data_IF_724276201273
#
_entry.id   IF_724276201273
#
_cell.length_a   1.000
_cell.length_b   1.000
_cell.length_c   1.000
_cell.angle_alpha   90.00
_cell.angle_beta   90.00
_cell.angle_gamma   90.00
#
_symmetry.space_group_name_H-M   'P 1'
#
loop_
_entity.id
_entity.type
_entity.pdbx_description
1 polymer ?
#
# COMPACT_ATOMS: atom_id res chain seq x y z
N UNK A 1 -9.16 0.68 -4.53
CA UNK A 1 -9.51 2.10 -5.09
C UNK A 1 -10.92 1.82 -5.89
N UNK A 2 -11.10 1.33 -7.20
CA UNK A 2 -12.13 0.73 -7.82
C UNK A 2 -13.38 0.79 -7.39
N UNK A 3 -13.99 0.43 -6.24
CA UNK A 3 -14.62 -0.08 -5.33
C UNK A 3 -15.21 1.36 -4.97
N UNK A 4 -13.87 1.75 -4.30
CA UNK A 4 -13.81 2.71 -3.39
C UNK A 4 -14.38 4.74 -4.26
N UNK A 5 -15.79 4.72 -3.57
CA UNK A 5 -15.93 6.44 -3.83
C UNK A 5 -15.29 7.14 -3.13
N UNK A 6 -14.43 8.22 -4.16
CA UNK A 6 -13.64 9.59 -3.41
C UNK A 6 -14.35 10.44 -3.79
N UNK A 7 -14.71 11.29 -2.41
CA UNK A 7 -15.06 12.58 -2.98
C UNK A 7 -14.56 14.07 -3.82
N UNK A 8 -13.28 13.64 -3.52
CA UNK A 8 -12.85 14.76 -5.11
C UNK A 8 -11.43 14.52 -5.00
N UNK A 9 -10.87 14.86 -6.08
CA UNK A 9 -9.20 14.94 -6.76
C UNK A 9 -8.55 13.34 -6.87
N UNK A 10 -9.79 12.78 -7.37
CA UNK A 10 -9.52 10.92 -7.61
C UNK A 10 -10.13 10.53 -8.32
N UNK A 11 -10.04 11.66 -9.92
CA UNK A 11 -10.57 11.20 -10.79
C UNK A 11 -9.85 9.53 -11.46
N UNK A 12 -8.53 9.64 -11.53
CA UNK A 12 -7.84 8.71 -11.88
C UNK A 12 -8.24 7.14 -11.76
N UNK A 13 -8.42 7.27 -10.44
CA UNK A 13 -9.17 6.12 -9.73
C UNK A 13 -10.89 5.21 -10.39
N UNK A 14 -11.56 6.19 -11.28
CA UNK A 14 -12.45 5.55 -12.14
C UNK A 14 -12.38 4.51 -13.09
N UNK A 15 -11.07 4.81 -14.06
CA UNK A 15 -10.72 4.12 -14.90
C UNK A 15 -9.16 3.27 -14.71
N UNK A 16 -8.91 1.94 -15.64
CA UNK A 16 -8.39 0.88 -15.13
C UNK A 16 -6.92 1.36 -15.61
N UNK A 17 -6.62 2.33 -16.70
CA UNK A 17 -5.93 2.57 -17.44
C UNK A 17 -5.01 3.80 -17.41
N UNK A 18 -5.95 4.68 -16.41
CA UNK A 18 -5.76 6.12 -15.76
C UNK A 18 -4.72 6.08 -14.44
N UNK A 19 -5.57 4.54 -13.68
CA UNK A 19 -4.98 3.91 -12.69
C UNK A 19 -3.42 3.30 -12.56
N UNK A 20 -3.34 2.48 -13.75
CA UNK A 20 -2.09 2.01 -14.09
C UNK A 20 -0.87 2.64 -14.61
N UNK A 21 -1.52 4.22 -15.52
CA UNK A 21 -0.66 4.75 -15.83
C UNK A 21 -0.34 6.09 -14.29
N UNK A 22 -1.20 6.09 -13.48
CA UNK A 22 -0.65 6.91 -12.43
C UNK A 22 0.66 5.81 -11.25
N UNK A 23 0.08 4.58 -11.44
CA UNK A 23 0.86 4.24 -10.66
C UNK A 23 2.41 3.49 -11.24
N UNK A 24 2.33 3.23 -12.70
CA UNK A 24 3.80 3.30 -13.41
C UNK A 24 4.15 5.10 -12.91
N UNK A 25 3.49 5.66 -13.00
CA UNK A 25 4.42 7.60 -12.63
C UNK A 25 5.38 7.63 -11.49
N UNK A 26 4.32 6.73 -10.45
CA UNK A 26 4.39 6.68 -8.90
C UNK A 26 5.99 5.54 -8.74
N UNK A 27 6.03 4.80 -9.17
CA UNK A 27 7.11 3.57 -9.37
C UNK A 27 8.40 4.46 -9.82
N UNK A 28 7.88 5.03 -11.21
CA UNK A 28 9.61 5.94 -11.68
C UNK A 28 9.53 7.22 -10.80
N UNK A 29 8.71 8.08 -10.34
CA UNK A 29 9.18 8.83 -9.38
C UNK A 29 9.62 8.57 -7.73
N UNK A 30 9.59 6.96 -7.48
CA UNK A 30 10.38 6.57 -6.10
C UNK A 30 11.60 6.27 -6.41
N UNK A 31 11.76 5.52 -7.99
CA UNK A 31 12.94 5.30 -8.17
C UNK A 31 13.97 6.51 -8.74
N UNK A 32 13.03 7.54 -8.89
CA UNK A 32 14.21 8.88 -8.93
C UNK A 32 14.27 9.17 -7.79
N UNK A 33 13.42 9.34 -6.23
CA UNK A 33 14.18 9.51 -5.29
C UNK A 33 15.26 8.78 -4.70
N UNK A 34 14.96 7.57 -4.89
CA UNK A 34 16.18 6.25 -4.04
C UNK A 34 17.41 6.88 -5.19
N UNK A 35 17.25 7.40 -6.36
CA UNK A 35 18.74 7.83 -7.20
C UNK A 35 19.10 9.04 -6.98
N UNK A 36 18.20 10.19 -5.83
CA UNK A 36 18.50 11.16 -5.70
C UNK A 36 18.47 11.54 -4.09
N UNK A 37 18.32 10.85 -3.22
CA UNK A 37 18.03 10.55 -1.87
C UNK A 37 18.16 8.83 -1.14
N UNK A 38 19.12 8.99 -1.38
CA UNK A 38 19.63 7.57 -1.40
C UNK A 38 19.16 7.05 0.23
N UNK A 39 18.53 6.36 0.47
CA UNK A 39 18.22 5.81 2.05
C UNK A 39 17.23 6.76 2.86
N UNK A 40 16.83 7.82 2.05
CA UNK A 40 15.74 8.92 2.71
C UNK A 40 14.53 8.59 2.79
N UNK A 41 14.03 7.00 1.58
CA UNK A 41 12.83 6.43 1.66
C UNK A 41 12.78 5.33 2.26
N UNK A 42 11.78 4.90 3.20
CA UNK A 42 11.74 3.69 3.59
C UNK A 42 10.60 2.90 3.22
N UNK A 43 10.96 1.86 2.30
CA UNK A 43 9.05 1.15 2.10
C UNK A 43 9.23 -0.08 2.29
N UNK A 44 7.69 0.43 2.64
CA UNK A 44 6.58 -0.60 3.87
C UNK A 44 6.21 -1.77 2.80
N UNK A 45 5.80 -2.88 2.38
CA UNK A 45 5.18 -4.15 2.08
C UNK A 45 3.41 -4.30 2.28
N UNK A 46 2.51 -4.08 2.39
CA UNK A 46 1.76 -4.80 2.94
C UNK A 46 1.45 -6.06 3.30
N UNK A 47 2.15 -6.85 2.37
CA UNK A 47 2.28 -8.39 2.69
C UNK A 47 3.40 -8.66 3.63
N UNK A 48 4.31 -8.10 3.28
CA UNK A 48 5.35 -8.32 5.08
C UNK A 48 4.68 -8.00 6.18
N UNK A 49 3.89 -6.76 6.38
CA UNK A 49 3.57 -6.26 7.49
C UNK A 49 2.35 -7.79 8.17
N UNK A 50 1.61 -8.32 7.08
CA UNK A 50 0.79 -8.94 6.86
C UNK A 50 1.49 -10.56 7.30
N UNK A 51 2.46 -10.36 7.08
CA UNK A 51 3.55 -11.80 7.45
C UNK A 51 3.80 -11.90 8.63
N UNK A 52 4.18 -10.24 9.24
CA UNK A 52 5.10 -10.26 10.34
C UNK A 52 4.79 -9.00 10.76
N UNK A 53 4.14 -8.33 11.32
CA UNK A 53 3.59 -6.69 11.81
C UNK A 53 5.17 -6.47 13.01
N UNK A 54 5.33 -7.28 13.78
CA UNK A 54 6.02 -6.95 14.63
C UNK A 54 7.08 -6.59 14.26
N UNK A 55 8.39 -7.26 13.40
CA UNK A 55 9.52 -6.98 12.85
C UNK A 55 9.55 -5.93 11.66
N UNK A 56 8.01 -5.40 10.69
CA UNK A 56 7.81 -4.56 10.10
C UNK A 56 7.79 -3.47 10.35
N UNK A 57 7.26 -3.02 12.25
CA UNK A 57 7.23 -2.49 12.81
C UNK A 57 7.92 -1.76 12.99
N UNK A 58 9.45 -3.06 13.96
CA UNK A 58 10.38 -2.53 14.73
C UNK A 58 11.50 -1.74 13.50
N UNK A 59 11.66 -2.72 12.27
CA UNK A 59 12.22 -2.16 11.32
C UNK A 59 11.67 -0.68 10.51
N UNK A 60 10.45 -0.20 10.51
CA UNK A 60 9.96 1.50 10.38
C UNK A 60 10.24 2.44 11.23
N UNK A 61 10.51 1.96 12.62
CA UNK A 61 10.93 2.84 13.57
C UNK A 61 12.28 2.80 14.10
N UNK A 62 12.81 1.51 13.45
CA UNK A 62 14.47 1.42 13.38
C UNK A 62 15.16 2.88 12.24
N UNK A 63 14.25 2.59 11.36
CA UNK A 63 14.54 3.78 10.50
C UNK A 63 14.32 5.33 10.70
N UNK A 64 13.79 5.62 11.33
CA UNK A 64 13.13 6.25 12.15
C UNK A 64 13.74 7.19 13.12
N UNK A 65 14.54 6.14 13.86
CA UNK A 65 15.08 6.05 14.88
C UNK A 65 14.83 6.50 16.01
N UNK A 66 13.69 5.99 16.36
CA UNK A 66 12.32 6.26 17.79
C UNK A 66 12.32 4.58 18.27
N UNK A 67 12.27 4.52 19.27
CA UNK A 67 12.31 3.14 19.86
C UNK A 67 10.86 2.72 19.96
N UNK A 68 11.03 1.44 20.05
CA UNK A 68 9.57 0.46 19.90
C UNK A 68 9.29 0.48 21.25
N UNK A 69 7.82 0.74 21.20
CA UNK A 69 6.28 0.96 22.26
C UNK A 69 5.38 -0.71 21.39
N UNK A 70 5.43 -1.57 22.28
CA UNK A 70 3.74 -2.42 21.96
C UNK A 70 2.95 -2.00 21.70
N UNK A 71 2.49 -0.85 22.53
CA UNK A 71 1.14 0.02 21.88
C UNK A 71 1.05 0.04 20.29
N UNK A 72 2.29 0.34 19.58
CA UNK A 72 2.23 -0.01 18.16
C UNK A 72 1.65 -0.99 17.16
N UNK A 73 1.66 -2.30 18.09
CA UNK A 73 1.31 -3.55 17.28
C UNK A 73 -0.44 -3.90 17.98
N UNK A 74 -0.90 -2.49 18.76
CA UNK A 74 -2.43 -2.47 19.12
C UNK A 74 -2.66 -1.62 18.88
N UNK A 75 -2.56 -0.93 17.62
CA UNK A 75 -3.41 0.12 16.95
C UNK A 75 -4.75 0.81 16.95
N UNK A 76 -5.48 -0.98 16.98
CA UNK A 76 -6.93 -1.08 16.92
C UNK A 76 -7.33 -0.84 18.42
N UNK A 77 -6.87 -1.09 19.23
CA UNK A 77 -7.55 -0.68 21.00
C UNK A 77 -7.14 1.17 20.89
N UNK A 78 -6.87 2.06 20.13
CA UNK A 78 -6.68 3.48 20.59
C UNK A 78 -8.25 4.19 19.85
N UNK A 79 -8.51 4.73 21.13
CA UNK A 79 -9.48 5.59 20.94
C UNK A 79 -9.31 7.08 20.27
N UNK A 80 -7.89 7.66 19.78
CA UNK A 80 -7.65 8.38 18.51
C UNK A 80 -9.18 8.61 17.63
N UNK A 81 -9.81 9.24 17.61
CA UNK A 81 -10.53 9.73 16.18
C UNK A 81 -9.79 9.49 14.62
N UNK A 82 -9.99 8.68 13.96
CA UNK A 82 -10.02 8.49 12.46
C UNK A 82 -11.27 9.04 10.94
N UNK A 83 -10.74 10.31 10.77
CA UNK A 83 -11.53 10.61 10.07
C UNK A 83 -11.43 10.39 8.19
N UNK A 84 -11.09 9.59 7.72
CA UNK A 84 -10.83 8.62 7.00
C UNK A 84 -11.74 7.15 6.34
N UNK A 85 -11.81 7.10 5.32
CA UNK A 85 -12.83 6.00 5.05
C UNK A 85 -12.33 4.74 5.76
N UNK A 86 -11.07 4.97 6.24
CA UNK A 86 -10.60 3.57 6.78
C UNK A 86 -10.97 3.56 8.44
N UNK A 87 -11.91 4.20 9.04
CA UNK A 87 -12.19 4.63 10.30
C UNK A 87 -12.82 3.28 10.72
N UNK A 88 -13.23 2.67 10.05
CA UNK A 88 -14.08 0.97 10.52
C UNK A 88 -12.57 0.16 10.37
N UNK A 89 -11.74 0.03 9.35
CA UNK A 89 -10.47 -0.95 8.98
C UNK A 89 -10.04 -1.15 10.11
N UNK A 90 -9.57 0.52 10.81
CA UNK A 90 -8.35 0.61 12.03
C UNK A 90 -8.74 0.47 13.35
N UNK A 91 -10.15 -0.02 13.43
CA UNK A 91 -10.38 -0.44 14.45
C UNK A 91 -10.82 -2.02 14.55
N UNK A 92 -10.00 -2.60 13.55
CA UNK A 92 -9.78 -4.61 13.84
C UNK A 92 -8.03 -4.62 13.73
N UNK A 93 -7.91 -5.79 14.16
CA UNK A 93 -6.66 -6.43 14.14
C UNK A 93 -6.50 -6.49 12.61
N UNK A 94 -5.30 -6.36 12.05
CA UNK A 94 -4.66 -6.51 10.73
C UNK A 94 -5.21 -7.84 10.52
N UNK A 95 -5.43 -7.91 9.40
CA UNK A 95 -6.23 -9.11 8.82
C UNK A 95 -5.66 -9.77 7.53
N UNK A 96 -5.73 -10.50 6.39
CA UNK A 96 -5.33 -10.75 5.04
C UNK A 96 -6.75 -10.59 4.21
N UNK A 97 -8.02 -10.23 4.46
CA UNK A 97 -9.24 -9.81 3.44
C UNK A 97 -9.12 -9.50 2.14
N UNK A 98 -8.18 -8.69 1.97
CA UNK A 98 -7.93 -7.74 1.04
C UNK A 98 -6.83 -8.83 0.14
N UNK A 99 -5.88 -9.59 0.47
CA UNK A 99 -5.38 -10.16 -0.59
C UNK A 99 -5.80 -10.91 -1.55
N UNK A 100 -5.36 -10.70 -2.48
CA UNK A 100 -5.73 -11.53 -3.84
C UNK A 100 -7.15 -11.81 -4.05
N UNK A 101 -7.48 -10.70 -3.78
CA UNK A 101 -9.35 -10.20 -4.11
C UNK A 101 -9.07 -9.95 -5.96
N UNK A 102 -8.12 -8.85 -5.91
CA UNK A 102 -8.17 -8.75 -7.72
C UNK A 102 -8.17 -9.94 -8.53
N UNK A 103 -7.76 -11.20 -8.03
CA UNK A 103 -8.02 -13.10 -8.87
C UNK A 103 -8.98 -12.92 -9.13
N UNK A 104 -10.10 -12.08 -8.61
CA UNK A 104 -11.82 -12.81 -8.93
C UNK A 104 -12.41 -11.84 -10.31
N UNK A 105 -11.66 -10.34 -10.22
CA UNK A 105 -11.98 -9.63 -11.14
C UNK A 105 -10.35 -9.44 -12.66
N UNK A 106 -9.82 -10.73 -12.53
CA UNK A 106 -8.15 -10.77 -13.19
C UNK A 106 -8.79 -10.44 -14.67
N UNK A 107 -9.64 -11.17 -15.09
CA UNK A 107 -10.28 -11.35 -16.92
C UNK A 107 -10.29 -9.64 -17.12
N UNK A 108 -10.57 -8.93 -16.52
CA UNK A 108 -11.22 -7.50 -16.53
C UNK A 108 -9.89 -6.71 -16.65
N UNK A 109 -9.02 -7.13 -15.88
CA UNK A 109 -7.67 -6.23 -15.75
C UNK A 109 -6.35 -5.78 -16.93
N UNK A 110 -7.08 -6.63 -18.03
CA UNK A 110 -5.92 -6.04 -19.30
C UNK A 110 -6.32 -4.82 -19.53
N UNK A 111 -6.74 -3.65 -19.15
CA UNK A 111 -6.48 -2.55 -19.94
C UNK A 111 -5.72 -1.66 -18.18
N UNK A 112 -5.98 -2.11 -17.60
CA UNK A 112 -4.32 -1.84 -16.15
C UNK A 112 -3.58 -2.60 -16.07
N UNK A 113 -3.52 -3.82 -16.74
CA UNK A 113 -2.06 -4.27 -17.02
C UNK A 113 -1.34 -3.70 -18.18
N UNK A 114 -1.84 -3.00 -19.48
CA UNK A 114 -1.01 -2.76 -20.70
C UNK A 114 -0.67 -1.38 -19.76
N UNK A 115 -1.35 -0.42 -18.89
CA UNK A 115 -1.43 0.87 -18.58
C UNK A 115 0.00 0.38 -17.30
N UNK A 116 0.56 -0.50 -16.50
CA UNK A 116 1.50 -0.48 -15.91
C UNK A 116 2.25 -1.15 -16.43
N UNK A 117 2.94 -1.71 -17.55
CA UNK A 117 3.91 -2.06 -18.23
C UNK A 117 4.84 -2.61 -17.40
N UNK A 118 5.92 -1.77 -17.58
CA UNK A 118 7.37 -2.50 -16.81
C UNK A 118 6.98 -2.46 -15.20
N UNK A 119 6.00 -1.37 -14.87
CA UNK A 119 5.77 -1.56 -13.55
C UNK A 119 5.32 -2.77 -12.70
N UNK A 120 4.81 -3.73 -13.28
CA UNK A 120 4.06 -4.88 -13.00
C UNK A 120 5.72 -5.87 -12.59
N UNK A 121 6.69 -6.10 -13.14
CA UNK A 121 8.11 -6.64 -13.18
C UNK A 121 8.67 -6.08 -12.20
N UNK A 122 8.59 -4.40 -11.72
CA UNK A 122 9.41 -3.72 -10.77
C UNK A 122 8.62 -4.31 -9.40
N UNK A 123 7.33 -4.51 -8.95
CA UNK A 123 7.04 -5.14 -8.01
C UNK A 123 7.39 -6.71 -7.72
N UNK A 124 8.13 -6.67 -6.43
CA UNK A 124 8.81 -7.91 -5.89
C UNK A 124 7.61 -9.39 -5.64
N UNK A 125 7.78 -10.01 -6.34
CA UNK A 125 6.91 -11.47 -6.24
C UNK A 125 6.80 -11.98 -4.54
N UNK A 126 6.16 -11.10 -4.18
CA UNK A 126 5.86 -11.42 -2.24
C UNK A 126 5.19 -13.03 -1.99
N UNK A 127 5.26 -13.36 -1.76
CA UNK A 127 4.49 -14.98 -1.61
C UNK A 127 2.95 -14.59 -1.15
N UNK A 128 1.79 -15.27 -1.95
CA UNK A 128 0.44 -15.49 -1.29
C UNK A 128 0.05 -16.19 -1.08
#
# INVERSE_FOLDING_TARGET
NFKQHFARGQAFSYDLADMGRYYADYVDLMDHFDGVLPGHVHRVFHEDVLADLEAEVRAMLGWLGVPFEQACLEFHKSDRAVRTASSEQVRRPINRDGVGQWRAIEPWLDPLKAALGSALDAYPARGG
#
